data_IF_389054344655
#
_entry.id   IF_389054344655
#
_cell.length_a   1.000
_cell.length_b   1.000
_cell.length_c   1.000
_cell.angle_alpha   90.00
_cell.angle_beta   90.00
_cell.angle_gamma   90.00
#
_symmetry.space_group_name_H-M   'P 1'
#
loop_
_entity.id
_entity.type
_entity.pdbx_description
1 polymer ?
#
# COMPACT_ATOMS: atom_id res chain seq x y z
N UNK A 1 12.12 21.88 -18.26
CA UNK A 1 12.01 20.79 -16.53
C UNK A 1 10.45 20.54 -16.64
N UNK A 2 10.26 19.19 -16.68
CA UNK A 2 8.47 18.98 -16.90
C UNK A 2 8.49 18.17 -15.68
N UNK A 3 7.02 18.81 -14.92
CA UNK A 3 6.46 18.63 -13.80
C UNK A 3 5.40 17.44 -14.07
N UNK A 4 5.39 16.30 -13.60
CA UNK A 4 4.94 15.08 -13.81
C UNK A 4 4.31 14.64 -12.38
N UNK A 5 2.72 14.06 -12.02
CA UNK A 5 2.24 13.97 -11.45
C UNK A 5 2.10 12.56 -11.04
N UNK A 6 1.94 11.68 -10.14
CA UNK A 6 1.12 10.81 -9.73
C UNK A 6 0.24 10.54 -8.85
N UNK A 7 -0.66 9.79 -9.11
CA UNK A 7 -2.01 9.09 -7.78
C UNK A 7 -1.09 7.83 -7.26
N UNK A 8 -1.29 7.74 -6.08
CA UNK A 8 -0.49 6.74 -4.78
C UNK A 8 -1.16 6.57 -3.85
N UNK A 9 -0.86 5.29 -3.12
CA UNK A 9 -1.40 5.11 -2.23
C UNK A 9 -0.74 4.26 -1.28
N UNK A 10 -0.59 4.92 0.15
CA UNK A 10 0.19 4.15 1.03
C UNK A 10 0.43 2.95 1.22
N UNK A 11 1.38 2.17 1.68
CA UNK A 11 1.24 0.84 1.66
C UNK A 11 2.49 0.55 2.90
N UNK A 12 2.15 -0.82 3.52
CA UNK A 12 3.10 -0.87 4.64
C UNK A 12 3.14 -2.27 4.80
N UNK A 13 4.04 -3.34 4.85
CA UNK A 13 3.82 -4.78 5.47
C UNK A 13 4.90 -4.77 6.58
N UNK A 14 4.25 -6.12 7.12
CA UNK A 14 4.78 -6.78 8.21
C UNK A 14 4.78 -8.22 8.58
N UNK A 15 5.27 -8.52 10.09
CA UNK A 15 5.05 -10.17 10.25
C UNK A 15 4.40 -9.90 11.62
N UNK A 16 3.53 -10.43 12.07
CA UNK A 16 3.07 -11.08 13.18
C UNK A 16 3.99 -11.81 14.00
N UNK A 17 4.41 -10.87 15.13
CA UNK A 17 5.50 -11.57 16.14
C UNK A 17 4.73 -12.35 17.57
N UNK A 18 4.78 -13.66 17.20
CA UNK A 18 4.29 -14.52 18.37
C UNK A 18 2.43 -14.80 18.27
N UNK A 19 2.10 -15.72 18.34
CA UNK A 19 0.60 -15.87 18.41
C UNK A 19 0.18 -14.79 19.07
N UNK A 20 -1.06 -14.19 19.02
CA UNK A 20 -2.13 -13.18 19.36
C UNK A 20 -3.37 -14.01 18.87
N UNK A 21 -4.32 -13.66 19.94
CA UNK A 21 -6.23 -14.17 19.77
C UNK A 21 -6.64 -12.42 20.27
N UNK A 22 -5.73 -11.60 20.19
CA UNK A 22 -6.90 -10.10 20.73
C UNK A 22 -6.55 -9.02 19.67
N UNK A 23 -7.10 -7.87 19.89
CA UNK A 23 -7.48 -6.81 18.69
C UNK A 23 -5.62 -6.40 18.81
N UNK A 24 -5.16 -6.33 20.28
CA UNK A 24 -3.85 -6.45 20.21
C UNK A 24 -2.48 -7.30 19.14
N UNK A 25 -1.76 -6.44 18.35
CA UNK A 25 -0.72 -7.36 17.70
C UNK A 25 0.48 -6.53 17.79
N UNK A 26 1.40 -7.76 17.93
CA UNK A 26 2.78 -7.41 18.08
C UNK A 26 3.48 -7.86 16.65
N UNK A 27 4.27 -7.10 15.81
CA UNK A 27 4.98 -6.44 14.80
C UNK A 27 6.24 -6.87 14.58
N UNK A 28 6.95 -7.88 13.58
CA UNK A 28 8.65 -7.31 13.28
C UNK A 28 8.45 -7.40 11.79
N UNK A 29 9.87 -7.33 11.49
CA UNK A 29 10.20 -7.23 9.81
C UNK A 29 9.20 -6.38 8.90
N UNK A 30 8.96 -4.95 9.77
CA UNK A 30 8.12 -3.76 9.14
C UNK A 30 8.95 -3.36 7.85
N UNK A 31 8.06 -2.93 6.99
CA UNK A 31 8.82 -2.31 5.78
C UNK A 31 7.43 -1.20 5.73
N UNK A 32 7.86 0.32 5.42
CA UNK A 32 6.66 1.15 5.36
C UNK A 32 6.32 1.48 6.49
N UNK A 33 5.37 2.77 6.43
CA UNK A 33 5.01 2.98 7.74
C UNK A 33 3.41 3.13 7.91
N UNK A 34 3.02 2.19 9.33
CA UNK A 34 1.42 1.79 9.47
C UNK A 34 0.90 3.23 10.13
N UNK A 35 -0.06 3.26 9.29
CA UNK A 35 -0.64 4.34 9.77
C UNK A 35 -2.26 4.18 10.28
N UNK A 36 -3.49 4.44 11.26
CA UNK A 36 -4.34 4.63 11.60
C UNK A 36 -5.46 4.59 10.50
N UNK A 37 -5.92 3.66 10.50
CA UNK A 37 -7.37 3.36 9.37
C UNK A 37 -6.98 2.63 8.41
N UNK A 38 -5.44 2.05 8.06
CA UNK A 38 -5.18 0.96 7.03
C UNK A 38 -6.04 0.08 7.32
N UNK A 39 -6.28 -0.52 5.66
CA UNK A 39 -6.81 -1.63 5.31
C UNK A 39 -5.59 -2.79 6.00
N UNK A 40 -6.08 -3.74 6.32
CA UNK A 40 -5.00 -4.70 6.90
C UNK A 40 -5.65 -6.02 5.94
N UNK A 41 -4.63 -6.36 4.95
CA UNK A 41 -4.85 -7.46 4.25
C UNK A 41 -3.67 -9.10 4.83
N UNK A 42 -4.61 -9.81 4.40
CA UNK A 42 -3.06 -11.18 4.79
C UNK A 42 -4.05 -12.83 5.01
N UNK A 43 -3.03 -13.73 4.56
CA UNK A 43 -3.58 -14.70 4.70
C UNK A 43 -3.41 -15.62 5.93
N UNK A 44 -4.62 -16.07 6.66
CA UNK A 44 -4.41 -16.68 7.96
C UNK A 44 -4.39 -17.81 7.90
N UNK A 45 -5.05 -18.64 7.01
CA UNK A 45 -5.48 -20.10 6.73
C UNK A 45 -5.43 -20.74 5.91
N UNK A 46 -4.38 -21.68 5.49
CA UNK A 46 -4.72 -22.85 4.27
C UNK A 46 -5.09 -23.82 4.91
N UNK A 47 -6.29 -24.28 3.85
CA UNK A 47 -6.46 -26.04 4.15
C UNK A 47 -6.78 -26.78 2.64
N UNK A 48 -7.08 -28.04 3.18
CA UNK A 48 -7.71 -28.82 1.73
C UNK A 48 -8.76 -29.49 2.51
N UNK A 49 -9.75 -29.70 1.45
CA UNK A 49 -11.40 -30.49 1.82
C UNK A 49 -11.03 -32.11 1.78
N UNK A 50 -11.70 -32.25 3.27
CA UNK A 50 -11.61 -33.43 3.02
C UNK A 50 -12.94 -34.20 2.51
N UNK A 51 -12.95 -34.77 1.90
CA UNK A 51 -14.39 -35.08 0.88
C UNK A 51 -15.06 -34.40 0.25
N UNK A 52 -15.53 -34.67 -0.69
CA UNK A 52 -16.35 -33.77 -1.66
C UNK A 52 -17.50 -33.47 -1.26
N UNK A 53 -18.22 -32.04 -1.27
CA UNK A 53 -19.53 -31.72 -0.90
C UNK A 53 -19.94 -31.19 -1.70
N UNK A 54 -21.65 -31.40 -1.74
CA UNK A 54 -22.48 -30.94 -3.12
C UNK A 54 -23.72 -30.16 -2.25
N UNK A 55 -24.01 -28.78 -2.94
CA UNK A 55 -24.67 -28.10 -2.67
C UNK A 55 -24.47 -27.84 -0.84
N UNK A 56 -23.67 -27.61 0.22
CA UNK A 56 -23.57 -27.81 1.19
C UNK A 56 -22.70 -26.13 1.89
N UNK A 57 -23.34 -26.45 3.18
CA UNK A 57 -22.90 -24.95 3.41
C UNK A 57 -21.67 -25.53 4.44
N UNK A 58 -21.69 -26.70 4.65
CA UNK A 58 -21.01 -27.31 6.04
C UNK A 58 -19.44 -28.01 5.31
N UNK A 59 -18.38 -27.75 5.56
CA UNK A 59 -17.46 -27.79 4.96
C UNK A 59 -16.19 -28.37 5.93
N UNK A 60 -15.71 -29.81 5.93
CA UNK A 60 -14.57 -30.60 6.25
C UNK A 60 -13.30 -30.34 5.56
N UNK A 61 -12.32 -29.73 6.46
CA UNK A 61 -10.72 -29.77 5.66
C UNK A 61 -10.16 -30.49 6.90
N UNK A 62 -8.61 -30.58 6.21
CA UNK A 62 -7.31 -30.87 6.84
C UNK A 62 -6.89 -29.35 6.86
N UNK A 63 -6.35 -28.83 8.15
CA UNK A 63 -5.30 -27.88 7.74
C UNK A 63 -4.16 -27.81 7.77
N UNK A 64 -3.53 -27.32 6.50
CA UNK A 64 -2.30 -27.05 6.42
C UNK A 64 -1.49 -26.15 6.97
N UNK A 65 -2.21 -24.80 7.41
CA UNK A 65 -1.41 -23.58 8.27
C UNK A 65 -2.82 -22.95 8.89
N UNK A 66 -2.31 -22.30 9.76
CA UNK A 66 -3.30 -21.31 10.30
C UNK A 66 -4.32 -21.72 11.10
N UNK A 67 -5.23 -21.00 11.81
CA UNK A 67 -6.28 -21.37 12.13
C UNK A 67 -7.34 -20.51 11.28
N UNK A 68 -8.48 -21.49 11.24
CA UNK A 68 -9.83 -21.15 10.73
C UNK A 68 -10.51 -20.61 11.93
N UNK A 69 -11.32 -19.10 11.39
CA UNK A 69 -12.38 -18.40 12.32
C UNK A 69 -13.15 -18.48 11.46
N UNK A 70 -14.55 -17.29 12.23
CA UNK A 70 -15.50 -16.74 11.67
C UNK A 70 -15.41 -15.20 11.49
N UNK A 71 -15.91 -15.23 10.15
CA UNK A 71 -15.46 -13.83 9.27
C UNK A 71 -14.16 -13.50 8.33
N UNK A 72 -13.49 -15.10 8.00
CA UNK A 72 -12.25 -14.75 7.31
C UNK A 72 -13.12 -14.81 6.27
N UNK A 73 -12.73 -13.98 5.04
CA UNK A 73 -13.13 -14.63 3.54
C UNK A 73 -12.38 -15.64 2.75
N UNK A 74 -12.94 -16.70 2.04
CA UNK A 74 -13.07 -17.72 1.68
C UNK A 74 -12.64 -17.46 0.02
N UNK A 75 -10.93 -18.37 -0.33
CA UNK A 75 -11.32 -18.82 -1.37
C UNK A 75 -10.78 -19.54 -2.41
N UNK A 76 -11.00 -19.77 -2.96
CA UNK A 76 -10.40 -21.61 -3.98
C UNK A 76 -11.33 -22.06 -5.04
N UNK A 77 -11.10 -23.17 -5.98
CA UNK A 77 -12.00 -23.21 -6.74
C UNK A 77 -13.55 -23.93 -6.39
N UNK A 78 -14.16 -22.88 -6.58
CA UNK A 78 -15.51 -23.40 -6.69
C UNK A 78 -16.05 -22.58 -5.38
N UNK A 79 -15.48 -21.49 -4.97
CA UNK A 79 -16.02 -20.70 -4.11
C UNK A 79 -16.21 -19.42 -4.57
N UNK A 80 -17.26 -19.10 -4.79
CA UNK A 80 -18.19 -17.81 -5.01
C UNK A 80 -17.42 -16.59 -4.09
N UNK A 81 -17.20 -15.41 -4.99
CA UNK A 81 -16.72 -13.88 -4.52
C UNK A 81 -17.63 -13.78 -3.06
N UNK A 82 -16.49 -13.57 -1.80
CA UNK A 82 -17.23 -12.52 -0.88
C UNK A 82 -17.77 -13.62 -0.07
N UNK A 83 -17.43 -14.89 0.00
CA UNK A 83 -17.79 -16.57 0.33
C UNK A 83 -17.22 -16.17 2.06
N UNK A 84 -17.58 -16.10 3.04
CA UNK A 84 -16.96 -16.31 4.24
C UNK A 84 -17.27 -16.95 5.23
N UNK A 85 -16.20 -17.48 6.28
CA UNK A 85 -16.84 -18.05 7.30
C UNK A 85 -17.60 -17.70 8.47
N UNK A 86 -19.08 -18.47 8.21
CA UNK A 86 -20.29 -17.78 8.78
C UNK A 86 -19.80 -18.54 10.53
N UNK A 87 -19.13 -19.55 10.85
CA UNK A 87 -19.29 -20.42 11.48
C UNK A 87 -18.34 -21.22 11.67
N UNK A 88 -17.36 -21.95 13.11
CA UNK A 88 -17.12 -23.48 13.25
C UNK A 88 -17.43 -23.70 14.50
N UNK A 89 -17.40 -24.75 14.18
CA UNK A 89 -17.96 -26.32 15.05
C UNK A 89 -16.03 -26.98 15.58
N UNK A 90 -15.36 -27.39 14.78
CA UNK A 90 -13.97 -27.72 15.19
C UNK A 90 -12.98 -27.17 14.40
N UNK A 91 -11.55 -27.32 14.53
CA UNK A 91 -10.68 -26.89 14.08
C UNK A 91 -10.61 -27.15 12.32
N UNK A 92 -11.55 -28.43 12.00
CA UNK A 92 -11.79 -29.06 10.60
C UNK A 92 -13.09 -29.12 10.36
N UNK A 93 -13.65 -28.38 11.05
CA UNK A 93 -15.34 -28.26 10.60
C UNK A 93 -15.77 -26.72 10.31
N UNK A 94 -16.18 -26.06 9.80
CA UNK A 94 -16.60 -24.47 9.56
C UNK A 94 -18.41 -24.87 8.31
N UNK A 95 -18.79 -23.77 8.73
CA UNK A 95 -20.02 -23.28 8.09
C UNK A 95 -19.74 -21.98 6.87
N UNK A 96 -19.94 -22.56 6.07
CA UNK A 96 -19.93 -20.85 5.08
C UNK A 96 -21.48 -20.28 4.94
N UNK A 97 -21.16 -18.83 4.71
CA UNK A 97 -22.51 -18.38 4.22
C UNK A 97 -23.14 -18.39 2.86
N UNK A 98 -22.41 -19.00 2.14
CA UNK A 98 -23.07 -19.38 0.99
C UNK A 98 -22.91 -21.20 0.56
N UNK A 99 -23.95 -21.37 -0.07
CA UNK A 99 -23.34 -23.39 -0.45
C UNK A 99 -23.02 -23.43 -1.47
N UNK A 100 -21.51 -24.23 -1.23
CA UNK A 100 -20.77 -24.36 -2.33
C UNK A 100 -20.85 -26.53 -2.75
N UNK A 101 -20.36 -26.43 -4.15
CA UNK A 101 -19.85 -27.73 -4.05
C UNK A 101 -17.88 -27.93 -4.64
N UNK A 102 -17.65 -28.66 -3.69
CA UNK A 102 -16.23 -28.73 -3.37
C UNK A 102 -15.80 -30.30 -3.75
N UNK A 103 -14.98 -30.33 -4.79
CA UNK A 103 -13.94 -31.63 -4.79
C UNK A 103 -12.96 -32.14 -3.56
N UNK A 104 -12.75 -33.29 -3.38
CA UNK A 104 -11.92 -33.86 -2.60
C UNK A 104 -10.61 -33.05 -3.10
N UNK A 105 -9.60 -32.47 -1.79
CA UNK A 105 -8.18 -31.93 -1.86
C UNK A 105 -8.77 -30.68 -2.74
N UNK A 106 -9.53 -29.85 -2.86
CA UNK A 106 -9.47 -28.06 -3.64
C UNK A 106 -8.93 -27.84 -2.04
N UNK A 107 -8.02 -26.76 -2.64
CA UNK A 107 -6.81 -26.09 -1.93
C UNK A 107 -8.64 -24.80 -1.18
N UNK A 108 -8.00 -24.36 0.12
CA UNK A 108 -9.06 -23.37 0.26
C UNK A 108 -8.05 -22.22 1.03
N UNK A 109 -8.04 -20.92 0.61
CA UNK A 109 -6.97 -20.14 1.57
C UNK A 109 -7.94 -19.27 2.29
N UNK A 110 -7.98 -19.01 3.38
CA UNK A 110 -8.29 -17.89 3.74
C UNK A 110 -8.07 -16.63 4.39
N UNK A 111 -8.55 -15.72 4.35
CA UNK A 111 -7.42 -14.10 4.01
C UNK A 111 -8.67 -13.38 5.41
N UNK A 112 -7.91 -12.10 5.72
CA UNK A 112 -8.49 -11.43 6.03
C UNK A 112 -9.49 -10.80 6.06
N UNK A 113 -10.91 -10.24 6.69
CA UNK A 113 -11.89 -9.34 6.20
C UNK A 113 -11.53 -8.44 5.42
N UNK A 114 -12.48 -7.76 4.29
CA UNK A 114 -12.14 -6.49 3.48
C UNK A 114 -12.38 -5.68 4.48
N UNK A 115 -12.87 -5.38 5.55
CA UNK A 115 -13.00 -3.56 6.00
C UNK A 115 -12.34 -4.05 7.70
N UNK A 116 -11.36 -4.84 7.41
CA UNK A 116 -10.08 -5.06 8.65
C UNK A 116 -9.24 -3.69 8.82
N UNK A 117 -9.33 -2.93 9.90
CA UNK A 117 -8.57 -1.81 9.97
C UNK A 117 -7.86 -1.67 11.15
N UNK A 118 -6.47 -0.82 10.79
CA UNK A 118 -5.84 -0.70 12.04
C UNK A 118 -6.78 0.19 12.53
N UNK A 119 -6.44 0.46 13.88
CA UNK A 119 -7.45 0.79 14.86
C UNK A 119 -7.09 2.02 15.65
N UNK A 120 -5.28 1.73 16.02
CA UNK A 120 -4.67 2.38 16.53
C UNK A 120 -3.23 2.22 16.36
N UNK A 121 -2.09 3.05 16.47
CA UNK A 121 -0.65 2.67 16.55
C UNK A 121 -0.46 3.06 17.68
N UNK A 122 0.64 2.47 18.64
CA UNK A 122 1.48 2.72 19.62
C UNK A 122 2.32 2.47 19.68
N UNK A 123 3.35 1.52 18.06
CA UNK A 123 4.49 1.69 17.56
C UNK A 123 4.48 1.43 16.43
N UNK A 124 5.43 1.63 15.33
CA UNK A 124 5.64 0.23 14.35
C UNK A 124 5.31 -1.06 14.40
N UNK A 125 5.66 -1.40 15.76
CA UNK A 125 5.82 -2.79 16.44
C UNK A 125 4.99 -3.27 16.65
N UNK A 126 3.75 -2.53 17.28
CA UNK A 126 2.44 -2.77 18.00
C UNK A 126 1.45 -2.27 17.83
N UNK A 127 0.38 -2.60 17.17
CA UNK A 127 -0.40 -1.49 16.75
C UNK A 127 -2.35 -2.46 17.44
N UNK A 128 -3.02 -2.17 17.35
CA UNK A 128 -5.07 -2.05 17.42
C UNK A 128 -5.42 -2.50 16.54
N UNK A 129 -6.21 -3.71 16.09
CA UNK A 129 -6.87 -3.88 14.92
C UNK A 129 -8.56 -3.59 15.04
N UNK A 130 -8.88 -3.23 14.36
CA UNK A 130 -10.41 -3.23 14.64
C UNK A 130 -11.59 -4.14 15.01
N UNK A 131 -10.78 -5.20 14.85
CA UNK A 131 -11.41 -6.52 15.23
C UNK A 131 -10.59 -7.51 15.84
N UNK A 132 -10.88 -8.36 16.89
CA UNK A 132 -10.11 -9.97 17.18
C UNK A 132 -9.97 -10.54 15.87
N UNK A 133 -8.42 -11.26 15.43
CA UNK A 133 -8.32 -12.06 15.16
C UNK A 133 -7.00 -12.67 15.90
N UNK A 134 -7.28 -13.90 15.54
CA UNK A 134 -5.98 -15.47 15.79
C UNK A 134 -4.99 -15.11 14.69
N UNK A 135 -3.81 -15.07 15.09
CA UNK A 135 -2.95 -14.99 14.27
C UNK A 135 -2.06 -16.31 14.48
N UNK A 136 -1.18 -16.75 13.76
CA UNK A 136 0.21 -17.54 13.85
C UNK A 136 1.47 -16.59 13.93
N UNK A 137 2.35 -16.99 14.44
CA UNK A 137 3.66 -16.85 14.24
C UNK A 137 3.84 -16.19 13.02
N UNK A 138 4.66 -15.03 12.49
CA UNK A 138 5.38 -15.28 11.36
C UNK A 138 4.27 -14.70 9.68
N UNK A 139 2.68 -14.69 10.81
CA UNK A 139 1.81 -14.38 9.70
C UNK A 139 1.90 -12.93 9.33
N UNK A 140 2.18 -13.34 7.13
CA UNK A 140 2.18 -11.53 6.91
C UNK A 140 1.38 -10.91 6.70
N UNK A 141 1.33 -9.50 6.94
CA UNK A 141 0.20 -8.55 7.32
C UNK A 141 0.52 -7.90 5.83
N UNK A 142 -0.44 -7.23 4.87
CA UNK A 142 0.03 -6.12 3.81
C UNK A 142 -1.26 -4.76 4.55
N UNK A 143 -0.75 -3.42 4.82
CA UNK A 143 -1.69 -2.62 4.99
C UNK A 143 -1.25 -1.43 3.84
N UNK A 144 -2.74 -1.21 3.73
CA UNK A 144 -2.96 -0.33 2.97
C UNK A 144 -3.89 0.72 2.97
N UNK A 145 -3.75 2.45 2.84
CA UNK A 145 -4.28 3.16 2.72
C UNK A 145 -5.63 4.02 2.37
N UNK A 146 -6.98 4.16 2.38
CA UNK A 146 -7.82 4.54 1.97
C UNK A 146 -7.79 5.47 1.27
N UNK A 147 -7.25 6.09 1.60
CA UNK A 147 -6.37 7.68 0.96
C UNK A 147 -5.16 7.63 -0.06
N UNK A 148 -5.49 8.28 -1.30
CA UNK A 148 -4.15 8.94 -2.07
C UNK A 148 -3.02 9.27 -1.46
N UNK A 149 -3.54 9.97 -0.26
CA UNK A 149 -2.15 10.80 0.38
C UNK A 149 -1.56 10.29 1.14
N UNK A 150 -0.11 10.01 0.81
CA UNK A 150 1.10 9.09 1.31
C UNK A 150 1.41 10.18 2.11
N UNK A 151 2.32 9.36 3.01
CA UNK A 151 3.03 9.85 3.84
C UNK A 151 4.41 10.67 3.99
N UNK A 152 4.38 11.15 2.41
CA UNK A 152 5.52 11.92 1.63
C UNK A 152 5.63 13.43 1.83
N UNK A 153 6.48 14.28 1.94
CA UNK A 153 6.43 15.08 2.17
C UNK A 153 7.15 16.26 1.21
N UNK A 154 6.96 17.67 1.00
CA UNK A 154 8.10 18.47 0.25
C UNK A 154 9.12 18.10 0.43
N UNK A 155 9.90 18.17 -1.16
CA UNK A 155 11.38 18.10 -1.44
C UNK A 155 12.04 16.75 -0.62
N UNK A 156 11.18 15.44 -0.52
CA UNK A 156 11.68 14.46 0.31
C UNK A 156 12.27 13.59 -1.41
N UNK A 157 13.45 12.76 -1.37
CA UNK A 157 13.85 12.44 -2.87
C UNK A 157 12.79 10.75 -3.24
N UNK A 158 12.01 10.41 -3.55
CA UNK A 158 11.22 9.08 -3.89
C UNK A 158 12.04 7.91 -4.78
N UNK A 159 12.20 7.19 -4.71
CA UNK A 159 12.26 5.94 -5.32
C UNK A 159 11.74 5.20 -6.35
N UNK A 160 11.62 4.52 -7.09
CA UNK A 160 10.77 3.42 -7.74
C UNK A 160 11.47 1.89 -7.97
N UNK A 161 10.81 0.92 -7.01
CA UNK A 161 11.42 -0.39 -6.67
C UNK A 161 11.37 -0.93 -7.42
N UNK A 162 10.88 -0.92 -9.19
CA UNK A 162 10.71 -1.87 -9.97
C UNK A 162 11.82 -0.84 -11.46
N UNK A 163 11.24 -0.07 -11.50
CA UNK A 163 12.07 1.28 -12.41
C UNK A 163 13.36 1.38 -12.07
N UNK A 164 13.65 2.03 -10.58
CA UNK A 164 15.08 2.71 -10.13
C UNK A 164 14.76 3.79 -10.38
N UNK A 165 13.68 4.44 -10.83
CA UNK A 165 13.32 6.10 -10.97
C UNK A 165 13.97 6.64 -9.80
N UNK A 166 14.19 7.78 -10.23
CA UNK A 166 14.15 8.55 -8.49
C UNK A 166 13.53 10.32 -8.95
N UNK A 167 12.83 10.83 -7.85
CA UNK A 167 12.34 12.11 -8.05
C UNK A 167 12.64 13.14 -6.84
N UNK A 168 12.21 14.16 -6.92
CA UNK A 168 12.02 15.23 -5.57
C UNK A 168 10.44 15.30 -5.62
N UNK A 169 10.34 15.39 -4.73
CA UNK A 169 8.79 15.84 -4.62
C UNK A 169 8.27 16.93 -4.36
N UNK A 170 7.87 18.07 -5.18
CA UNK A 170 7.36 19.57 -5.42
C UNK A 170 6.43 19.53 -4.41
N UNK A 171 4.82 18.81 -4.58
CA UNK A 171 4.47 19.08 -3.82
C UNK A 171 3.40 17.87 -2.91
N UNK A 172 3.53 17.65 -2.41
CA UNK A 172 2.72 15.98 -1.55
C UNK A 172 1.36 16.04 -1.15
N UNK A 173 0.87 16.92 -1.34
CA UNK A 173 -0.88 17.41 -1.32
C UNK A 173 -1.43 16.99 -2.51
N UNK A 174 -1.76 15.86 -1.93
CA UNK A 174 -3.53 14.65 -3.12
C UNK A 174 -2.25 14.41 -3.93
N UNK A 175 -2.66 14.67 -4.90
CA UNK A 175 -2.11 13.56 -6.60
C UNK A 175 -0.26 14.16 -5.93
N UNK A 176 0.72 13.20 -5.81
CA UNK A 176 1.94 13.89 -5.90
C UNK A 176 2.69 14.84 -7.35
N UNK A 177 3.20 15.94 -6.86
CA UNK A 177 4.17 16.44 -8.22
C UNK A 177 5.25 16.24 -7.82
N UNK A 178 6.31 15.95 -8.97
CA UNK A 178 7.54 15.41 -8.85
C UNK A 178 8.44 16.29 -10.23
N UNK A 179 9.74 16.73 -10.22
CA UNK A 179 11.11 16.58 -10.98
C UNK A 179 11.02 15.22 -10.82
N UNK A 180 11.95 14.70 -12.12
CA UNK A 180 12.41 13.27 -11.96
C UNK A 180 14.31 13.99 -11.92
N UNK A 181 14.86 13.33 -11.18
CA UNK A 181 16.23 12.94 -10.69
C UNK A 181 17.32 11.87 -11.35
N UNK A 182 16.87 11.19 -12.08
CA UNK A 182 17.52 10.62 -13.07
C UNK A 182 17.03 10.39 -14.16
N UNK A 183 16.97 9.22 -15.64
CA UNK A 183 17.17 9.53 -16.60
C UNK A 183 15.99 8.36 -16.85
N UNK A 184 15.46 7.78 -15.74
CA UNK A 184 14.55 6.63 -15.54
C UNK A 184 12.51 6.76 -15.53
N UNK A 185 11.73 6.43 -15.65
CA UNK A 185 10.29 6.68 -15.89
C UNK A 185 9.73 5.71 -14.64
N UNK A 186 9.16 6.11 -13.75
CA UNK A 186 8.43 5.31 -13.35
C UNK A 186 7.21 4.39 -13.91
N UNK A 187 6.97 3.80 -13.11
CA UNK A 187 5.98 2.33 -13.89
C UNK A 187 5.08 2.28 -12.65
N UNK A 188 3.82 2.56 -13.50
CA UNK A 188 2.11 2.22 -13.05
C UNK A 188 2.07 0.84 -12.37
N UNK A 189 1.85 0.66 -10.99
CA UNK A 189 1.75 -0.45 -10.20
C UNK A 189 3.27 -0.82 -8.93
N UNK A 190 4.22 0.13 -9.52
CA UNK A 190 5.10 0.17 -9.00
C UNK A 190 5.42 0.37 -7.69
N UNK A 191 6.33 0.06 -6.19
CA UNK A 191 6.41 0.69 -5.02
C UNK A 191 7.22 1.38 -5.04
N UNK A 192 6.69 3.06 -4.82
CA UNK A 192 7.39 4.34 -4.39
C UNK A 192 8.26 4.48 -3.22
N UNK A 193 9.35 4.51 -2.81
CA UNK A 193 9.58 4.64 -1.38
C UNK A 193 10.42 6.12 -1.02
N UNK A 194 10.13 7.24 0.15
CA UNK A 194 10.57 7.76 0.49
C UNK A 194 12.53 7.63 0.86
N UNK A 195 12.68 8.82 1.46
CA UNK A 195 13.42 8.79 2.43
C UNK A 195 13.54 8.28 3.77
N UNK A 196 14.60 7.20 4.25
CA UNK A 196 14.65 6.89 5.57
C UNK A 196 14.48 7.83 6.43
N UNK A 197 13.80 7.73 7.58
CA UNK A 197 13.31 8.93 9.01
C UNK A 197 13.21 7.83 9.63
N UNK A 198 13.59 8.12 11.04
CA UNK A 198 13.34 7.66 12.24
C UNK A 198 12.66 8.27 13.30
N UNK A 199 11.62 7.37 13.41
CA UNK A 199 10.41 7.53 14.19
C UNK A 199 10.59 7.68 15.74
N UNK A 200 9.19 8.12 16.09
CA UNK A 200 9.18 8.46 17.43
C UNK A 200 9.92 7.13 18.66
N UNK A 201 9.65 5.94 18.24
CA UNK A 201 10.87 5.03 18.63
C UNK A 201 11.79 4.43 18.54
N UNK A 202 12.31 5.35 17.68
CA UNK A 202 13.65 5.64 17.38
C UNK A 202 14.01 4.42 15.99
N UNK A 203 12.85 3.86 15.59
CA UNK A 203 13.20 2.93 14.21
C UNK A 203 13.16 3.60 13.37
N UNK A 204 14.24 2.93 11.90
CA UNK A 204 14.14 3.81 10.60
C UNK A 204 12.83 3.27 9.53
N UNK A 205 12.40 4.18 9.00
CA UNK A 205 11.14 3.91 8.96
C UNK A 205 10.93 4.49 7.61
N UNK A 206 10.58 4.38 6.39
CA UNK A 206 10.88 4.69 4.89
C UNK A 206 9.19 4.78 4.76
N UNK A 207 8.81 5.63 3.91
CA UNK A 207 7.29 6.04 3.41
C UNK A 207 7.32 5.06 2.65
N UNK A 208 6.09 4.02 2.35
CA UNK A 208 5.92 3.49 0.78
C UNK A 208 4.48 4.05 0.13
N UNK A 209 4.60 3.51 -0.89
CA UNK A 209 3.06 3.71 -1.80
C UNK A 209 3.49 3.26 -3.41
N UNK A 210 1.94 2.38 -3.39
CA UNK A 210 2.25 1.98 -4.93
C UNK A 210 1.29 2.98 -5.82
N UNK A 211 2.33 3.38 -6.82
CA UNK A 211 1.62 4.36 -8.25
C UNK A 211 0.33 3.64 -8.74
N UNK A 212 -0.82 4.54 -8.66
CA UNK A 212 -2.01 3.70 -9.32
C UNK A 212 -2.32 4.92 -10.74
N UNK A 213 -1.70 5.89 -10.86
CA UNK A 213 -1.52 6.54 -12.00
C UNK A 213 -0.32 7.55 -12.32
N UNK A 214 -0.22 7.73 -13.24
CA UNK A 214 1.20 8.65 -13.90
C UNK A 214 0.66 9.42 -14.77
N UNK A 215 0.54 10.86 -14.88
CA UNK A 215 0.36 11.53 -15.56
C UNK A 215 1.51 12.58 -15.87
N UNK A 216 1.69 13.00 -17.29
CA UNK A 216 2.54 14.27 -17.70
C UNK A 216 2.01 15.96 -18.03
N UNK A 217 1.96 16.03 -16.62
CA UNK A 217 1.90 17.26 -16.71
C UNK A 217 2.18 18.85 -17.14
N UNK A 218 1.39 19.27 -18.52
CA UNK A 218 1.99 20.48 -18.84
C UNK A 218 2.00 21.87 -17.77
N UNK A 219 2.59 22.35 -16.93
CA UNK A 219 2.56 23.23 -16.15
C UNK A 219 2.68 24.68 -16.98
N UNK A 220 1.05 24.87 -17.92
CA UNK A 220 1.06 25.87 -18.74
C UNK A 220 0.56 27.32 -17.31
N UNK A 221 0.73 27.33 -16.58
CA UNK A 221 0.24 28.54 -15.92
C UNK A 221 2.04 28.65 -14.84
N UNK A 222 2.00 29.83 -14.52
CA UNK A 222 2.92 30.45 -13.66
C UNK A 222 2.24 30.30 -12.25
N UNK A 223 2.40 28.56 -11.83
CA UNK A 223 2.24 28.71 -10.55
C UNK A 223 3.53 29.12 -9.71
N UNK A 224 3.47 29.46 -8.70
CA UNK A 224 4.67 30.32 -7.50
C UNK A 224 5.95 29.14 -8.05
N UNK A 225 5.53 27.58 -7.44
CA UNK A 225 6.73 26.96 -7.89
C UNK A 225 7.69 27.13 -9.14
N UNK A 226 7.26 27.26 -10.15
CA UNK A 226 7.49 27.54 -11.61
C UNK A 226 8.41 28.94 -11.28
N UNK A 227 7.53 30.42 -11.12
CA UNK A 227 8.43 30.87 -10.92
C UNK A 227 9.69 31.30 -9.67
N UNK A 228 9.42 30.97 -8.89
CA UNK A 228 10.88 30.68 -7.78
C UNK A 228 11.92 30.03 -8.39
N UNK A 229 11.17 28.73 -9.39
CA UNK A 229 12.71 27.95 -10.06
C UNK A 229 13.43 29.16 -10.57
N UNK A 230 12.16 29.54 -12.22
CA UNK A 230 12.86 30.19 -12.93
C UNK A 230 13.44 31.55 -12.16
N UNK A 231 13.41 31.80 -11.48
CA UNK A 231 13.89 33.36 -10.76
C UNK A 231 15.13 32.73 -10.12
N UNK A 232 15.17 31.19 -9.54
CA UNK A 232 16.65 30.90 -8.84
C UNK A 232 17.42 30.71 -9.80
N UNK A 233 16.72 30.22 -10.58
CA UNK A 233 17.95 29.85 -12.17
C UNK A 233 18.37 31.24 -12.96
N UNK A 234 17.39 32.56 -13.11
CA UNK A 234 18.00 33.25 -13.45
C UNK A 234 19.20 34.07 -12.65
N UNK A 235 18.84 34.51 -11.45
CA UNK A 235 20.04 34.74 -10.23
C UNK A 235 21.15 33.94 -10.59
N UNK A 236 21.36 33.23 -10.73
CA UNK A 236 22.56 32.09 -10.50
C UNK A 236 23.27 32.18 -11.48
N UNK A 237 22.89 33.46 -13.06
CA UNK A 237 23.48 33.83 -13.46
C UNK A 237 24.39 32.64 -15.01
N UNK A 238 24.19 31.48 -14.59
CA UNK A 238 25.02 30.70 -15.46
C UNK A 238 23.81 29.02 -16.05
N UNK A 239 23.35 29.82 -16.52
CA UNK A 239 21.62 29.13 -17.42
C UNK A 239 22.05 29.37 -18.76
N UNK A 240 22.99 28.51 -19.23
CA UNK A 240 22.61 28.71 -21.19
C UNK A 240 21.60 28.21 -21.52
N UNK A 241 20.70 27.43 -20.75
CA UNK A 241 19.62 26.74 -21.08
C UNK A 241 18.46 27.73 -21.57
N UNK A 242 18.43 28.86 -20.38
CA UNK A 242 17.50 30.04 -20.61
C UNK A 242 17.35 30.47 -21.67
N UNK A 243 18.31 31.00 -22.35
CA UNK A 243 19.01 31.67 -23.27
C UNK A 243 18.23 30.88 -24.32
N UNK A 244 18.09 29.75 -25.03
CA UNK A 244 17.33 29.43 -26.06
C UNK A 244 16.20 29.20 -26.05
N UNK A 245 15.53 28.44 -24.70
CA UNK A 245 14.00 28.48 -24.05
C UNK A 245 12.92 30.05 -24.03
N UNK A 246 13.60 30.88 -23.30
CA UNK A 246 13.69 32.25 -23.41
C UNK A 246 13.52 33.30 -23.42
N UNK A 247 14.41 32.93 -24.60
CA UNK A 247 14.52 34.44 -25.53
C UNK A 247 13.97 34.67 -26.30
N UNK A 248 12.37 33.51 -26.42
CA UNK A 248 11.34 34.14 -27.56
C UNK A 248 10.24 34.63 -26.15
N UNK A 249 9.73 34.32 -25.05
CA UNK A 249 8.95 34.34 -24.37
C UNK A 249 9.24 35.68 -23.47
N UNK A 250 10.55 35.36 -22.80
CA UNK A 250 10.99 36.52 -22.14
C UNK A 250 10.76 37.90 -22.34
N UNK A 251 11.44 38.04 -24.10
CA UNK A 251 11.25 39.52 -24.35
C UNK A 251 9.91 40.18 -25.17
N UNK A 252 8.95 38.76 -25.22
CA UNK A 252 7.69 39.48 -25.35
C UNK A 252 6.74 39.91 -23.90
N UNK A 253 7.27 39.25 -22.76
CA UNK A 253 6.52 39.88 -21.64
C UNK A 253 7.46 41.00 -20.74
N UNK A 254 8.31 41.25 -21.05
CA UNK A 254 9.18 42.31 -20.40
C UNK A 254 9.36 43.39 -21.87
N UNK A 255 8.22 43.73 -22.73
CA UNK A 255 7.85 44.42 -23.64
C UNK A 255 7.09 45.68 -23.45
N UNK A 256 6.03 45.22 -22.50
CA UNK A 256 4.43 45.52 -21.96
C UNK A 256 4.85 46.51 -20.44
#
# INVERSE_FOLDING_TARGET
VYVRALTHKATATALVNGITSTENVTLDNNSGTIDEGMFVTGTVATAAVSGATVNSYDITVIVSSGTIQKGLLVEGTGIPVGTIVASVSTTETFTLNTQVSLSNSTVLTFKLPSDLTVKTVTSQTSITLSSVITFADDTSLSFESPSTNGPFVNGEEITGGTSGATALILDAAGDLKFISSNDKDFVVGETITGESKVDSGGNTVSAQSVIQTLTNEFVSSPDSIWTSFIIETITNKNAPILEDASSVVVESDLSE
#
